data_IF_727854197169
#
_entry.id   IF_727854197169
#
_cell.length_a   1.000
_cell.length_b   1.000
_cell.length_c   1.000
_cell.angle_alpha   90.00
_cell.angle_beta   90.00
_cell.angle_gamma   90.00
#
_symmetry.space_group_name_H-M   'P 1'
#
loop_
_entity.id
_entity.type
_entity.pdbx_description
1 polymer ?
#
# COMPACT_ATOMS: atom_id res chain seq x y z
N UNK A 1 -15.31 8.95 3.47
CA UNK A 1 -15.29 9.69 2.25
C UNK A 1 -15.92 10.70 1.86
N UNK A 2 -17.35 10.15 1.91
CA UNK A 2 -18.74 10.83 1.49
C UNK A 2 -18.52 12.09 2.58
N UNK A 3 -18.48 11.69 4.20
CA UNK A 3 -18.74 12.51 5.14
C UNK A 3 -18.29 14.01 5.26
N UNK A 4 -16.55 14.00 4.34
CA UNK A 4 -15.73 15.25 4.06
C UNK A 4 -15.53 15.38 2.94
N UNK A 5 -16.56 15.31 1.96
CA UNK A 5 -17.03 15.66 0.64
C UNK A 5 -16.12 15.29 -0.55
N UNK A 6 -15.40 14.00 -0.44
CA UNK A 6 -14.59 13.41 -1.48
C UNK A 6 -15.85 12.61 -2.13
N UNK A 7 -15.82 12.93 -3.62
CA UNK A 7 -16.36 12.17 -4.43
C UNK A 7 -15.17 10.67 -5.01
N UNK A 8 -16.17 9.88 -5.04
CA UNK A 8 -15.07 8.42 -5.67
C UNK A 8 -14.47 8.69 -7.15
N UNK A 9 -13.50 9.02 -6.83
CA UNK A 9 -12.91 9.18 -8.06
C UNK A 9 -12.05 8.04 -9.26
N UNK A 10 -11.36 8.27 -10.31
CA UNK A 10 -10.61 7.29 -11.06
C UNK A 10 -9.09 8.06 -10.64
N UNK A 11 -8.97 9.37 -9.93
CA UNK A 11 -7.94 9.63 -9.91
C UNK A 11 -7.04 9.06 -8.92
N UNK A 12 -5.44 9.08 -8.98
CA UNK A 12 -4.34 8.75 -8.37
C UNK A 12 -4.50 8.74 -7.12
N UNK A 13 -5.05 10.13 -6.33
CA UNK A 13 -5.16 10.58 -5.17
C UNK A 13 -6.17 10.82 -4.90
N UNK A 14 -6.91 11.01 -3.31
CA UNK A 14 -8.36 11.34 -3.20
C UNK A 14 -7.97 13.33 -2.90
N UNK A 15 -6.81 13.77 -2.82
CA UNK A 15 -7.12 14.97 -2.80
C UNK A 15 -6.20 15.24 -4.16
N UNK A 16 -6.21 16.74 -4.43
CA UNK A 16 -5.28 17.52 -5.35
C UNK A 16 -3.71 17.27 -5.28
N UNK A 17 -3.09 16.95 -3.70
CA UNK A 17 -2.10 17.16 -3.66
C UNK A 17 -1.51 15.68 -2.52
N UNK A 18 -2.90 14.69 -2.14
CA UNK A 18 -1.98 13.95 -1.71
C UNK A 18 -3.34 12.91 -1.16
N UNK A 19 -3.36 11.80 -0.71
CA UNK A 19 -4.38 10.69 -0.53
C UNK A 19 -4.91 10.29 0.99
N UNK A 20 -6.15 10.31 1.56
CA UNK A 20 -6.20 9.95 2.01
C UNK A 20 -6.41 8.01 2.62
N UNK A 21 -5.60 8.28 3.67
CA UNK A 21 -5.47 6.43 4.34
C UNK A 21 -6.05 6.64 5.89
N UNK A 22 -7.01 5.58 5.91
CA UNK A 22 -7.84 5.32 7.45
C UNK A 22 -7.61 4.22 7.39
N UNK A 23 -7.24 3.39 8.87
CA UNK A 23 -7.31 1.72 9.07
C UNK A 23 -8.05 1.44 10.68
N UNK A 24 -7.98 0.44 10.76
CA UNK A 24 -8.76 0.08 12.30
C UNK A 24 -7.67 -0.27 13.33
N UNK A 25 -7.80 0.83 14.55
CA UNK A 25 -7.24 1.55 15.40
C UNK A 25 -7.35 0.47 16.74
N UNK A 26 -7.17 0.34 17.54
CA UNK A 26 -6.99 0.61 19.03
C UNK A 26 -7.91 1.55 20.07
N UNK A 27 -8.15 1.81 21.18
CA UNK A 27 -8.47 2.89 22.22
C UNK A 27 -7.28 3.77 22.02
N UNK A 28 -6.09 3.20 21.81
CA UNK A 28 -4.97 3.69 22.07
C UNK A 28 -4.51 4.83 20.79
N UNK A 29 -5.36 4.14 19.63
CA UNK A 29 -4.63 4.50 18.35
C UNK A 29 -3.96 3.38 17.69
N UNK A 30 -3.23 2.45 18.24
CA UNK A 30 -2.74 1.65 17.63
C UNK A 30 -3.12 0.55 16.25
N UNK A 31 -2.42 0.61 15.49
CA UNK A 31 -3.10 0.15 13.96
C UNK A 31 -3.27 -1.73 14.55
N UNK A 32 -4.44 -2.33 13.83
CA UNK A 32 -4.60 -3.40 14.46
C UNK A 32 -4.62 -4.49 13.27
N UNK A 33 -4.81 -3.32 11.85
CA UNK A 33 -4.37 -4.04 10.69
C UNK A 33 -3.28 -3.47 9.47
N UNK A 34 -2.87 -4.18 8.95
CA UNK A 34 -2.44 -3.42 7.32
C UNK A 34 -3.36 -2.54 6.18
N UNK A 35 -3.08 -1.64 5.56
CA UNK A 35 -3.15 -0.35 5.22
C UNK A 35 -3.22 -0.62 3.96
N UNK A 36 -4.00 -1.04 3.14
CA UNK A 36 -4.10 -0.80 1.53
C UNK A 36 -3.92 0.35 0.86
N UNK A 37 -2.61 -0.13 0.18
CA UNK A 37 -1.97 1.25 -0.74
C UNK A 37 -2.59 1.35 -2.05
N UNK A 38 -2.62 0.25 -2.70
CA UNK A 38 -2.67 0.30 -4.51
C UNK A 38 -2.92 -0.90 -4.62
N UNK A 39 -3.63 -1.87 -5.74
CA UNK A 39 -3.51 -2.93 -6.27
C UNK A 39 -2.38 -2.86 -7.58
N UNK A 40 -1.67 -4.21 -7.53
CA UNK A 40 -0.31 -4.29 -8.65
C UNK A 40 -0.51 -4.81 -10.29
N UNK A 41 -1.84 -5.37 -10.32
CA UNK A 41 -2.35 -6.25 -11.32
C UNK A 41 -2.19 -5.03 -12.78
N UNK A 42 -2.43 -4.04 -12.74
CA UNK A 42 -2.56 -3.23 -14.04
C UNK A 42 -1.33 -2.68 -14.03
N UNK A 43 -0.06 -2.53 -13.26
CA UNK A 43 0.92 -1.77 -13.17
C UNK A 43 2.25 -2.85 -12.92
N UNK A 44 1.76 -4.37 -13.35
CA UNK A 44 2.86 -5.46 -13.04
C UNK A 44 4.16 -5.19 -13.83
N UNK A 45 3.79 -5.66 -15.18
CA UNK A 45 5.03 -5.35 -16.15
C UNK A 45 5.75 -4.23 -15.60
N UNK A 46 5.28 -3.12 -15.44
CA UNK A 46 6.24 -1.47 -15.47
C UNK A 46 6.65 -2.11 -13.59
N UNK A 47 5.83 -2.39 -12.85
CA UNK A 47 6.91 -2.95 -11.16
C UNK A 47 8.11 -3.69 -11.37
N UNK A 48 8.24 -5.00 -11.95
CA UNK A 48 9.36 -6.01 -12.50
C UNK A 48 10.25 -5.46 -13.26
N UNK A 49 9.81 -3.85 -14.23
CA UNK A 49 10.97 -3.40 -15.64
C UNK A 49 12.06 -2.93 -14.54
N UNK A 50 13.16 -3.31 -15.42
CA UNK A 50 14.73 -2.37 -14.58
C UNK A 50 14.30 -1.00 -14.47
N UNK A 51 13.57 -0.53 -15.64
CA UNK A 51 13.59 0.58 -15.52
C UNK A 51 13.08 1.78 -14.83
N UNK A 52 11.93 1.03 -14.01
CA UNK A 52 10.93 1.62 -12.89
C UNK A 52 11.93 1.80 -11.25
N UNK A 53 12.47 3.15 -10.76
CA UNK A 53 12.89 2.99 -9.40
C UNK A 53 11.07 3.94 -8.35
N UNK A 54 11.73 3.56 -7.12
CA UNK A 54 10.66 3.70 -6.24
C UNK A 54 10.00 5.35 -6.74
N UNK A 55 11.12 6.45 -6.68
CA UNK A 55 10.74 7.69 -7.15
C UNK A 55 9.97 8.07 -8.47
N UNK A 56 9.81 7.04 -9.13
CA UNK A 56 9.38 7.15 -10.68
C UNK A 56 7.72 6.38 -10.46
N UNK A 57 7.69 5.60 -9.60
CA UNK A 57 6.65 4.25 -9.70
C UNK A 57 5.11 5.34 -9.36
N UNK A 58 4.65 4.65 -9.26
CA UNK A 58 2.45 4.98 -9.28
C UNK A 58 2.79 5.11 -7.55
N UNK A 59 3.09 3.79 -6.75
CA UNK A 59 3.70 3.88 -5.82
C UNK A 59 3.97 5.13 -5.22
N UNK A 60 5.23 5.61 -5.28
CA UNK A 60 5.17 6.74 -4.60
C UNK A 60 4.69 7.98 -4.83
N UNK A 61 3.89 8.10 -6.53
CA UNK A 61 3.06 9.29 -6.81
C UNK A 61 1.71 9.42 -5.52
N UNK A 62 1.11 8.12 -5.05
CA UNK A 62 0.25 7.82 -4.49
C UNK A 62 0.43 8.41 -2.92
N UNK A 63 1.03 8.06 -2.21
CA UNK A 63 1.94 7.69 -1.15
C UNK A 63 2.82 8.94 -0.61
N UNK A 64 3.76 9.87 -1.59
CA UNK A 64 4.41 10.86 -0.84
C UNK A 64 3.63 12.02 -0.20
N UNK A 65 2.40 11.96 -0.16
CA UNK A 65 1.60 13.02 0.47
C UNK A 65 0.25 12.59 0.99
N UNK A 66 0.36 12.06 2.74
CA UNK A 66 -0.75 11.42 3.18
C UNK A 66 -1.04 12.26 4.32
N UNK A 67 -1.96 11.76 4.22
CA UNK A 67 -3.61 12.09 5.76
C UNK A 67 -4.07 10.87 6.18
N UNK A 68 -3.37 10.12 7.55
CA UNK A 68 -3.49 9.05 7.72
C UNK A 68 -4.30 8.92 9.23
N UNK A 69 -5.34 8.99 8.87
CA UNK A 69 -6.53 8.99 9.63
C UNK A 69 -6.91 7.60 10.81
N UNK A 70 -6.59 7.08 12.17
CA UNK A 70 -6.90 6.11 12.61
C UNK A 70 -8.20 5.85 13.13
N UNK A 71 -8.69 4.72 12.90
CA UNK A 71 -10.18 5.07 12.89
C UNK A 71 -10.72 3.79 14.38
N UNK A 72 -11.24 4.15 15.44
CA UNK A 72 -11.32 3.18 16.68
C UNK A 72 -12.66 2.88 16.61
N UNK A 73 -12.54 1.44 15.95
CA UNK A 73 -13.60 0.60 16.27
C UNK A 73 -13.64 -0.26 17.02
N UNK A 74 -14.31 0.11 18.30
CA UNK A 74 -15.05 -0.57 19.17
C UNK A 74 -15.54 -1.50 18.94
N UNK A 75 -16.95 -1.90 18.62
CA UNK A 75 -17.51 -2.99 18.09
C UNK A 75 -17.90 -2.89 16.83
N UNK A 76 -19.20 -3.78 16.47
CA UNK A 76 -19.42 -3.93 14.85
C UNK A 76 -20.20 -2.81 14.83
N UNK A 77 -20.82 -1.85 15.69
CA UNK A 77 -21.91 -0.60 16.14
C UNK A 77 -20.97 0.46 15.43
N UNK A 78 -21.38 1.29 13.70
CA UNK A 78 -20.87 2.48 12.96
C UNK A 78 -20.73 3.57 14.09
N UNK A 79 -22.42 3.83 14.93
CA UNK A 79 -22.23 4.58 15.42
C UNK A 79 -20.97 5.06 16.88
N UNK A 80 -21.02 3.91 17.49
CA UNK A 80 -19.68 4.02 18.20
C UNK A 80 -17.99 4.22 17.77
N UNK A 81 -17.92 4.57 16.45
CA UNK A 81 -16.59 4.22 16.12
C UNK A 81 -16.49 5.90 16.38
N UNK A 82 -14.99 5.91 16.43
CA UNK A 82 -14.67 7.41 16.60
C UNK A 82 -13.20 7.37 15.42
N UNK A 83 -13.13 8.40 15.21
CA UNK A 83 -11.72 9.29 14.68
C UNK A 83 -11.04 9.46 15.44
N UNK A 84 -9.23 8.89 15.51
CA UNK A 84 -8.39 9.05 16.55
C UNK A 84 -7.70 10.75 15.80
N UNK A 85 -6.49 11.10 16.80
CA UNK A 85 -6.05 12.35 16.00
C UNK A 85 -5.14 12.11 14.31
N UNK A 86 -5.24 12.73 13.02
CA UNK A 86 -5.03 12.77 11.73
C UNK A 86 -3.30 13.04 11.85
N UNK A 87 -2.67 12.48 11.15
CA UNK A 87 -1.62 12.21 10.84
C UNK A 87 -1.00 13.18 9.41
N UNK A 88 -0.65 13.94 9.11
CA UNK A 88 0.02 14.37 8.34
C UNK A 88 1.55 13.60 7.51
N UNK A 89 1.88 13.18 6.47
CA UNK A 89 3.39 12.65 6.42
C UNK A 89 3.30 12.59 4.89
N UNK A 90 4.69 13.94 5.17
CA UNK A 90 5.24 14.16 3.88
C UNK A 90 6.90 13.04 3.84
N UNK A 91 6.75 12.03 2.70
CA UNK A 91 7.79 11.28 2.51
C UNK A 91 8.29 12.01 1.36
N UNK A 92 9.46 12.95 1.99
CA UNK A 92 10.20 13.39 0.99
C UNK A 92 11.38 12.42 0.39
N UNK A 93 11.80 13.07 -1.07
CA UNK A 93 13.02 12.35 -1.68
C UNK A 93 14.32 12.60 -0.54
N UNK A 94 15.10 11.76 -0.55
CA UNK A 94 16.32 11.64 0.36
C UNK A 94 15.71 11.98 1.76
N UNK A 95 14.79 12.18 2.45
CA UNK A 95 14.44 11.60 4.16
C UNK A 95 14.30 9.95 4.20
N UNK A 96 14.47 9.99 5.59
CA UNK A 96 14.56 8.58 6.39
C UNK A 96 13.34 7.65 5.80
N UNK A 97 12.11 8.21 5.70
CA UNK A 97 10.71 7.07 5.46
C UNK A 97 11.21 6.61 3.53
N UNK A 98 11.20 8.05 3.28
CA UNK A 98 11.82 7.58 1.88
C UNK A 98 12.95 6.72 1.22
N UNK A 99 14.01 6.85 2.11
CA UNK A 99 15.58 5.55 1.90
C UNK A 99 14.33 4.67 2.13
N UNK A 100 13.82 4.17 3.19
CA UNK A 100 13.20 2.89 3.94
C UNK A 100 12.19 1.83 3.09
N UNK A 101 11.20 2.93 2.61
CA UNK A 101 10.14 2.61 1.38
C UNK A 101 11.03 2.25 -0.28
N UNK A 102 12.22 2.87 -0.73
CA UNK A 102 12.67 2.81 -1.63
C UNK A 102 13.43 1.48 -1.10
N UNK A 103 13.86 1.10 -0.32
CA UNK A 103 14.91 -0.26 -0.10
C UNK A 103 13.80 -1.22 0.17
N UNK A 104 12.89 -1.15 0.70
CA UNK A 104 11.61 -2.10 0.35
C UNK A 104 10.93 -2.36 -1.09
N UNK A 105 10.81 -1.17 -1.77
CA UNK A 105 9.95 -1.32 -2.78
C UNK A 105 11.02 -2.74 -4.07
N UNK A 106 12.66 -2.07 -3.40
CA UNK A 106 13.91 -2.89 -3.99
C UNK A 106 13.65 -4.19 -3.99
N UNK A 107 13.67 -4.49 -2.46
CA UNK A 107 13.78 -5.71 -1.84
C UNK A 107 11.98 -7.00 -2.77
N UNK A 108 11.08 -6.16 -2.68
CA UNK A 108 10.03 -6.51 -2.82
C UNK A 108 9.73 -6.42 -4.13
N UNK A 109 10.38 -5.80 -5.16
CA UNK A 109 10.40 -6.43 -6.59
C UNK A 109 11.57 -7.13 -6.79
N UNK A 110 12.88 -7.53 -6.36
CA UNK A 110 13.99 -8.41 -6.58
C UNK A 110 12.85 -10.18 -6.17
N UNK A 111 12.29 -9.64 -4.74
CA UNK A 111 11.76 -11.28 -4.74
C UNK A 111 10.27 -11.67 -5.84
N UNK A 112 9.51 -10.64 -5.98
CA UNK A 112 8.92 -10.53 -7.41
C UNK A 112 9.34 -11.76 -8.73
N UNK A 113 10.55 -11.06 -8.90
CA UNK A 113 11.41 -11.24 -9.94
C UNK A 113 11.91 -12.82 -9.91
N UNK A 114 12.60 -13.02 -8.97
CA UNK A 114 12.60 -14.47 -8.56
C UNK A 114 11.92 -15.40 -8.20
N UNK A 115 10.34 -15.61 -7.43
CA UNK A 115 8.90 -15.72 -7.82
C UNK A 115 8.91 -16.27 -8.66
N UNK A 116 8.62 -15.31 -9.90
CA UNK A 116 8.57 -15.42 -11.51
C UNK A 116 8.86 -16.97 -12.25
N UNK A 117 10.64 -16.52 -11.59
CA UNK A 117 12.13 -17.29 -12.36
C UNK A 117 11.76 -18.70 -11.11
N UNK A 118 11.10 -18.94 -10.41
CA UNK A 118 10.98 -20.14 -9.65
C UNK A 118 10.17 -21.45 -10.18
N UNK A 119 10.24 -22.74 -9.50
CA UNK A 119 9.41 -23.99 -10.34
C UNK A 119 8.30 -23.30 -10.70
N UNK A 120 7.55 -22.96 -9.38
CA UNK A 120 5.72 -23.00 -10.05
C UNK A 120 5.71 -21.19 -10.62
N UNK A 121 6.46 -20.56 -11.23
CA UNK A 121 6.65 -19.28 -12.00
C UNK A 121 5.43 -18.50 -11.05
N UNK A 122 4.87 -18.45 -10.02
CA UNK A 122 3.91 -17.55 -9.60
C UNK A 122 4.44 -16.26 -8.48
N UNK A 123 4.25 -15.19 -8.42
CA UNK A 123 4.28 -14.49 -6.90
C UNK A 123 3.85 -14.56 -5.76
N UNK A 124 4.29 -14.10 -4.69
CA UNK A 124 3.76 -14.82 -3.62
C UNK A 124 3.96 -13.85 -2.58
N UNK A 125 3.31 -13.40 -1.63
CA UNK A 125 3.39 -12.45 -0.61
C UNK A 125 4.67 -12.04 -0.55
N UNK A 126 5.66 -11.14 -0.41
CA UNK A 126 6.78 -10.07 -0.82
C UNK A 126 6.54 -9.00 0.77
N UNK A 127 7.58 -9.52 1.40
CA UNK A 127 7.60 -8.04 2.81
C UNK A 127 9.01 -7.08 2.92
N UNK A 128 9.07 -5.93 2.91
CA UNK A 128 9.98 -5.14 3.37
C UNK A 128 9.50 -4.90 4.70
N UNK A 129 10.22 -3.80 5.36
CA UNK A 129 10.04 -3.67 6.62
C UNK A 129 8.15 -2.27 7.20
N UNK A 130 7.88 -2.09 6.33
CA UNK A 130 7.28 -0.93 6.31
C UNK A 130 6.13 -0.90 5.40
N UNK A 131 6.69 -1.56 4.14
CA UNK A 131 5.26 -1.95 2.75
C UNK A 131 5.65 -3.23 2.54
N UNK A 132 4.33 -4.03 1.98
CA UNK A 132 4.65 -5.69 1.90
C UNK A 132 3.77 -5.55 0.66
N UNK A 133 3.56 -6.80 -0.38
CA UNK A 133 2.72 -7.50 -0.95
C UNK A 133 1.97 -8.49 -1.09
N UNK A 134 0.81 -8.90 -0.98
CA UNK A 134 0.48 -9.75 -0.39
C UNK A 134 -1.41 -10.16 -1.16
N UNK A 135 -2.07 -11.04 -1.71
CA UNK A 135 -3.20 -11.01 -2.14
C UNK A 135 -4.13 -10.30 -1.52
N UNK A 136 -5.03 -9.78 -2.32
CA UNK A 136 -6.10 -8.60 -2.34
C UNK A 136 -7.19 -9.62 -2.70
N UNK A 137 -7.62 -10.60 -2.98
CA UNK A 137 -8.81 -11.18 -3.33
C UNK A 137 -9.45 -12.36 -2.96
N UNK A 138 -10.41 -12.47 -3.13
CA UNK A 138 -11.31 -13.29 -2.66
C UNK A 138 -12.22 -13.95 -4.06
N UNK A 139 -12.73 -15.21 -4.00
CA UNK A 139 -13.55 -16.04 -4.56
C UNK A 139 -14.92 -14.71 -5.69
N UNK A 140 -15.09 -14.84 -6.83
CA UNK A 140 -14.39 -14.90 -7.88
C UNK A 140 -12.90 -14.77 -7.95
N UNK A 141 -11.65 -15.11 -8.34
CA UNK A 141 -10.38 -14.51 -7.74
C UNK A 141 -10.12 -14.04 -9.77
N UNK A 142 -8.88 -13.29 -9.03
CA UNK A 142 -9.19 -12.37 -10.56
C UNK A 142 -7.36 -12.57 -10.29
N UNK A 143 -6.82 -13.58 -11.85
CA UNK A 143 -5.51 -13.39 -12.38
C UNK A 143 -4.74 -12.15 -12.37
N UNK A 144 -3.61 -12.43 -11.99
CA UNK A 144 -2.37 -10.87 -13.11
C UNK A 144 -1.78 -11.86 -14.09
N UNK A 145 -2.43 -11.14 -15.07
CA UNK A 145 -1.52 -11.78 -16.56
C UNK A 145 -0.41 -10.68 -16.81
N UNK A 146 0.64 -10.98 -16.80
CA UNK A 146 2.02 -10.60 -17.15
C UNK A 146 2.59 -10.35 -19.20
N UNK A 147 2.27 -9.13 -19.35
CA UNK A 147 2.29 -9.44 -20.88
C UNK A 147 3.76 -9.92 -21.25
N UNK A 148 4.79 -9.26 -20.46
CA UNK A 148 6.21 -9.42 -20.54
C UNK A 148 6.52 -11.11 -20.29
N UNK A 149 5.90 -11.66 -19.65
CA UNK A 149 6.00 -13.08 -19.50
C UNK A 149 5.04 -13.71 -20.19
N UNK A 150 4.20 -13.03 -21.17
CA UNK A 150 2.92 -14.38 -22.13
C UNK A 150 1.94 -15.25 -21.15
N UNK A 151 1.73 -14.74 -19.63
CA UNK A 151 0.86 -15.75 -19.12
C UNK A 151 0.05 -15.36 -17.52
N UNK A 152 -0.07 -16.04 -16.64
CA UNK A 152 -0.40 -15.50 -15.18
C UNK A 152 0.48 -15.82 -14.68
N UNK A 153 1.01 -14.93 -13.85
CA UNK A 153 1.81 -14.46 -13.05
C UNK A 153 1.61 -14.80 -11.61
N UNK A 154 0.18 -14.77 -11.32
CA UNK A 154 -0.82 -15.27 -10.18
C UNK A 154 -2.32 -15.55 -10.31
N UNK A 155 -2.81 -16.50 -10.20
CA UNK A 155 -4.13 -16.72 -9.74
C UNK A 155 -4.95 -15.94 -9.15
N UNK A 156 -4.32 -14.89 -8.40
CA UNK A 156 -5.54 -14.15 -7.48
C UNK A 156 -4.82 -12.14 -7.75
N UNK A 157 -5.46 -11.45 -7.64
CA UNK A 157 -4.87 -10.57 -7.44
C UNK A 157 -4.05 -9.73 -6.13
N UNK A 158 -3.43 -9.09 -6.66
CA UNK A 158 -2.27 -8.71 -5.19
C UNK A 158 -2.06 -6.85 -5.10
N UNK A 159 -1.94 -6.80 -3.52
CA UNK A 159 -2.00 -5.03 -3.55
C UNK A 159 -0.71 -5.18 -2.87
N UNK A 160 -0.30 -3.68 -3.18
CA UNK A 160 0.52 -3.07 -2.06
C UNK A 160 -0.08 -2.89 -0.71
N UNK A 161 0.65 -2.60 0.49
CA UNK A 161 -0.03 -2.61 2.09
C UNK A 161 0.90 -1.61 2.66
N UNK A 162 0.55 -1.23 3.48
CA UNK A 162 2.05 -0.72 4.92
C UNK A 162 1.24 -1.56 5.60
N UNK A 163 2.67 -1.81 6.17
CA UNK A 163 2.72 -2.67 7.70
C UNK A 163 2.22 -2.08 8.31
N UNK A 164 2.18 -2.02 9.26
CA UNK A 164 1.70 -1.75 10.56
C UNK A 164 2.55 -1.28 11.75
N UNK A 165 4.33 -1.44 11.15
CA UNK A 165 5.74 -0.96 11.67
C UNK A 165 5.48 0.29 11.27
N UNK A 166 4.91 0.48 9.93
CA UNK A 166 5.06 2.20 8.92
C UNK A 166 4.29 2.74 9.75
N UNK A 167 2.92 2.52 10.39
CA UNK A 167 1.88 3.18 10.65
C UNK A 167 2.32 3.83 12.61
N UNK A 168 2.76 2.68 12.98
CA UNK A 168 3.47 3.51 14.45
C UNK A 168 4.46 4.18 14.16
N UNK A 169 5.31 4.12 13.30
CA UNK A 169 6.81 5.19 13.37
C UNK A 169 5.71 6.60 12.41
N UNK A 170 5.04 6.36 12.29
CA UNK A 170 4.60 7.64 11.51
C UNK A 170 3.56 8.50 12.66
N UNK A 171 3.32 7.88 13.54
CA UNK A 171 2.69 8.23 14.93
C UNK A 171 3.63 8.65 16.11
N UNK A 172 4.97 8.10 16.09
CA UNK A 172 5.72 8.57 16.57
C UNK A 172 6.91 10.03 16.21
N UNK A 173 6.12 10.68 15.01
CA UNK A 173 7.16 11.47 14.35
C UNK A 173 6.31 12.77 15.26
N UNK A 174 7.53 13.90 15.39
CA UNK A 174 6.82 15.31 15.63
C UNK A 174 6.00 15.85 14.83
N UNK A 175 5.03 16.36 15.29
CA UNK A 175 3.93 17.03 14.47
C UNK A 175 4.93 18.48 13.95
#
# INVERSE_FOLDING_TARGET
EKLIGLNNTNALTDFSDGELKTNKADADGAPLETMFISQISSNFDQLISDQISFEDSWIYQKIKNLLYVPICKVDNDPDKWYIQSAYHVQINEGGELFRQLSADFTQIKSKLLADINSSDGYIHTSNGSFIQIKSKDFKPYHPIFSAQYDRDISNKNHAFYFKKEFMREVREMPS
#
